data_IF_073657163271
#
_entry.id   IF_073657163271
#
_cell.length_a   1.000
_cell.length_b   1.000
_cell.length_c   1.000
_cell.angle_alpha   90.00
_cell.angle_beta   90.00
_cell.angle_gamma   90.00
#
_symmetry.space_group_name_H-M   'P 1'
#
loop_
_entity.id
_entity.type
_entity.pdbx_description
1 polymer ?
#
# COMPACT_ATOMS: atom_id res chain seq x y z
N UNK A 1 16.80 0.27 2.16
CA UNK A 1 17.20 1.78 1.85
C UNK A 1 17.27 2.88 2.52
N UNK A 2 17.71 4.30 2.53
CA UNK A 2 17.71 5.12 3.32
C UNK A 2 15.95 5.72 2.96
N UNK A 3 15.49 6.10 3.98
CA UNK A 3 14.36 6.70 3.93
C UNK A 3 15.03 8.24 3.65
N UNK A 4 14.01 9.01 2.57
CA UNK A 4 14.47 10.45 2.33
C UNK A 4 13.75 11.23 2.90
N UNK A 5 13.76 11.60 3.90
CA UNK A 5 12.65 12.98 4.15
C UNK A 5 12.62 13.93 3.83
N UNK A 6 12.27 14.19 2.82
CA UNK A 6 11.74 15.12 1.52
C UNK A 6 11.08 16.17 2.99
N UNK A 7 11.99 17.07 3.19
CA UNK A 7 12.14 18.27 4.46
C UNK A 7 11.09 19.73 4.44
N UNK A 8 9.83 19.16 3.63
CA UNK A 8 8.94 20.03 3.38
C UNK A 8 7.44 20.04 5.17
N UNK A 9 8.18 20.75 5.85
CA UNK A 9 6.53 21.27 6.71
C UNK A 9 5.67 21.24 6.54
N UNK A 10 4.94 20.80 6.65
CA UNK A 10 3.74 20.62 6.55
C UNK A 10 2.58 21.05 7.78
N UNK A 11 1.26 21.89 7.66
CA UNK A 11 0.46 22.16 8.61
C UNK A 11 0.10 20.93 9.49
N UNK A 12 0.12 20.69 10.58
CA UNK A 12 -0.16 20.22 11.74
C UNK A 12 -1.82 19.92 11.30
N UNK A 13 -2.39 18.52 11.57
CA UNK A 13 -4.07 19.36 11.66
C UNK A 13 -4.61 19.08 13.04
N UNK A 14 -3.41 19.03 14.14
CA UNK A 14 -3.51 19.12 15.60
C UNK A 14 -3.56 20.65 15.96
N UNK A 15 -1.99 21.10 15.94
CA UNK A 15 -1.93 21.95 16.42
C UNK A 15 -1.94 23.92 15.48
N UNK A 16 -2.17 23.33 13.79
CA UNK A 16 -2.42 24.27 12.98
C UNK A 16 -0.95 25.21 13.02
N UNK A 17 -0.05 24.25 13.17
CA UNK A 17 1.20 24.90 12.44
C UNK A 17 1.69 24.36 11.56
N UNK A 18 3.21 25.12 10.66
CA UNK A 18 3.46 24.51 9.58
C UNK A 18 4.81 23.67 10.20
N UNK A 19 4.69 22.56 10.95
CA UNK A 19 5.47 22.06 11.72
C UNK A 19 5.15 20.12 11.57
N UNK A 20 4.47 19.74 10.54
CA UNK A 20 4.42 18.44 10.33
C UNK A 20 5.39 18.23 9.59
N UNK A 21 6.35 17.58 9.83
CA UNK A 21 7.93 16.59 8.89
C UNK A 21 6.87 15.71 8.68
N UNK A 22 6.83 15.54 7.35
CA UNK A 22 6.47 14.50 6.14
C UNK A 22 7.26 13.75 5.82
N UNK A 23 7.87 12.47 5.79
CA UNK A 23 9.07 11.80 5.52
C UNK A 23 8.10 10.27 4.30
N UNK A 24 8.63 10.73 3.22
CA UNK A 24 8.84 9.96 2.13
C UNK A 24 9.75 8.69 1.72
N UNK A 25 9.58 7.67 0.91
CA UNK A 25 10.12 6.78 0.47
C UNK A 25 10.90 7.31 -1.06
N UNK A 26 11.91 7.09 -1.26
CA UNK A 26 12.61 8.29 -2.26
C UNK A 26 12.49 7.27 -3.61
N UNK A 27 11.74 6.29 -3.79
CA UNK A 27 11.37 5.20 -5.13
C UNK A 27 10.27 3.97 -4.58
N UNK A 28 9.51 3.55 -5.21
CA UNK A 28 7.63 4.43 -4.95
C UNK A 28 7.11 3.37 -4.32
N UNK A 29 6.06 4.06 -4.22
CA UNK A 29 4.85 4.25 -3.39
C UNK A 29 5.13 4.63 -1.99
N UNK A 30 4.36 6.19 -1.95
CA UNK A 30 4.38 6.77 -1.14
C UNK A 30 4.11 6.60 0.73
N UNK A 31 4.62 5.75 1.01
CA UNK A 31 4.58 5.46 2.69
C UNK A 31 5.09 6.53 3.38
N UNK A 32 4.08 7.34 4.20
CA UNK A 32 4.18 8.58 4.87
C UNK A 32 3.97 8.54 6.19
N UNK A 33 5.40 8.63 7.00
CA UNK A 33 5.51 8.82 8.03
C UNK A 33 5.51 10.15 8.68
N UNK A 34 3.95 10.92 9.38
CA UNK A 34 4.14 12.43 9.68
C UNK A 34 4.23 12.58 10.85
N UNK A 35 5.20 13.27 11.48
CA UNK A 35 5.91 13.45 12.82
C UNK A 35 5.68 15.36 13.20
N UNK A 36 4.94 15.55 13.43
CA UNK A 36 4.88 17.31 14.32
C UNK A 36 5.56 17.32 15.25
N UNK A 37 6.90 18.19 14.81
CA UNK A 37 8.22 18.72 15.54
C UNK A 37 7.55 19.49 16.90
N UNK A 38 6.33 20.66 16.49
CA UNK A 38 5.89 21.20 17.92
C UNK A 38 4.68 20.10 18.70
N UNK A 39 3.96 19.67 18.63
CA UNK A 39 3.18 19.02 19.39
C UNK A 39 2.91 17.74 19.75
N UNK A 40 4.15 16.90 18.96
CA UNK A 40 4.14 15.62 18.56
C UNK A 40 3.04 14.19 18.51
N UNK A 41 1.91 15.26 17.35
CA UNK A 41 1.53 14.73 16.33
C UNK A 41 1.84 13.62 15.69
N UNK A 42 1.57 12.31 15.36
CA UNK A 42 2.16 11.27 14.54
C UNK A 42 1.15 10.63 13.60
N UNK A 43 1.86 10.14 12.46
CA UNK A 43 0.44 9.69 11.42
C UNK A 43 1.19 8.66 10.49
N UNK A 44 1.17 7.36 10.28
CA UNK A 44 2.42 6.52 9.90
C UNK A 44 1.65 5.41 9.20
N UNK A 45 1.87 4.21 8.70
CA UNK A 45 1.47 3.37 7.88
C UNK A 45 1.91 2.12 8.37
N UNK A 46 1.20 1.34 8.48
CA UNK A 46 1.09 0.01 9.27
C UNK A 46 1.25 -1.09 8.01
N UNK A 47 2.14 -1.73 7.22
CA UNK A 47 1.92 -2.87 6.54
C UNK A 47 1.12 -3.96 7.06
N UNK A 48 0.39 -4.72 6.25
CA UNK A 48 0.32 -6.08 6.56
C UNK A 48 0.85 -7.04 6.43
N UNK A 49 1.00 -7.78 7.93
CA UNK A 49 1.30 -8.52 8.40
C UNK A 49 2.01 -10.17 7.75
N UNK A 50 3.01 -10.22 7.02
CA UNK A 50 3.16 -11.15 6.01
C UNK A 50 3.88 -12.59 7.19
N UNK A 51 3.09 -13.36 7.71
CA UNK A 51 3.66 -14.71 7.58
C UNK A 51 4.16 -15.46 6.43
N UNK A 52 4.91 -16.50 7.00
CA UNK A 52 4.32 -17.97 6.00
C UNK A 52 3.50 -18.33 5.70
N UNK A 53 2.32 -18.63 6.58
CA UNK A 53 0.63 -18.69 6.42
C UNK A 53 0.24 -17.43 5.59
N UNK A 54 0.31 -16.94 5.40
CA UNK A 54 -0.19 -15.28 4.58
C UNK A 54 0.57 -15.69 3.36
N UNK A 55 1.58 -15.53 3.04
CA UNK A 55 2.04 -15.57 1.61
C UNK A 55 1.72 -17.21 1.11
N UNK A 56 1.14 -18.52 1.57
CA UNK A 56 0.78 -19.63 1.10
C UNK A 56 -0.48 -19.06 0.43
N UNK A 57 -1.80 -18.28 1.37
CA UNK A 57 -2.73 -18.15 1.25
C UNK A 57 -2.78 -16.99 -0.24
N UNK A 58 -2.04 -15.97 0.05
CA UNK A 58 -2.17 -15.50 -1.52
C UNK A 58 -1.20 -15.83 -2.62
N UNK A 59 -0.54 -16.68 -2.05
CA UNK A 59 0.36 -17.22 -3.44
C UNK A 59 -0.82 -18.47 -3.82
N UNK A 60 -1.44 -19.15 -3.41
CA UNK A 60 -3.17 -19.86 -3.92
C UNK A 60 -3.58 -18.93 -4.48
N UNK A 61 -4.41 -18.10 -4.07
CA UNK A 61 -5.40 -17.11 -4.27
C UNK A 61 -4.69 -17.01 -5.71
N UNK A 62 -3.80 -16.19 -5.63
CA UNK A 62 -3.07 -15.56 -7.39
C UNK A 62 -3.16 -16.78 -8.23
N UNK A 63 -2.52 -18.09 -8.03
CA UNK A 63 -3.03 -19.09 -8.52
C UNK A 63 -4.33 -19.61 -9.12
N UNK A 64 -5.37 -19.75 -8.17
CA UNK A 64 -6.83 -19.87 -8.63
C UNK A 64 -7.25 -18.95 -9.41
N UNK A 65 -6.81 -17.46 -9.65
CA UNK A 65 -7.16 -16.12 -10.80
C UNK A 65 -6.04 -16.56 -11.48
N UNK A 66 -5.03 -17.16 -11.79
CA UNK A 66 -4.35 -17.68 -12.62
C UNK A 66 -4.77 -18.79 -14.19
N UNK A 67 -5.23 -19.32 -13.52
CA UNK A 67 -5.79 -20.70 -14.12
C UNK A 67 -7.52 -20.06 -14.86
N UNK A 68 -8.08 -18.55 -14.13
CA UNK A 68 -9.84 -18.37 -14.59
C UNK A 68 -10.69 -19.49 -13.39
N UNK A 69 -10.18 -20.26 -12.39
CA UNK A 69 -10.83 -20.33 -11.58
C UNK A 69 -11.67 -19.55 -11.04
N UNK A 70 -11.13 -18.24 -10.22
CA UNK A 70 -11.93 -17.28 -9.60
C UNK A 70 -12.05 -15.93 -10.38
N UNK A 71 -12.66 -15.07 -10.00
CA UNK A 71 -12.94 -13.78 -10.40
C UNK A 71 -11.17 -13.50 -9.91
N UNK A 72 -10.89 -12.21 -10.77
CA UNK A 72 -9.63 -11.90 -10.59
C UNK A 72 -9.54 -10.48 -9.41
N UNK A 73 -10.63 -9.78 -9.73
CA UNK A 73 -11.36 -9.44 -8.10
C UNK A 73 -12.10 -10.03 -7.27
N UNK A 74 -11.04 -9.86 -5.58
CA UNK A 74 -11.73 -10.77 -4.77
C UNK A 74 -13.21 -9.97 -4.15
N UNK A 75 -13.94 -8.58 -4.92
CA UNK A 75 -14.93 -8.14 -4.16
C UNK A 75 -15.97 -8.64 -5.18
N UNK A 76 -15.78 -9.51 -6.30
CA UNK A 76 -16.56 -10.19 -6.82
C UNK A 76 -16.59 -11.60 -6.45
N UNK A 77 -15.43 -12.15 -6.51
CA UNK A 77 -15.39 -13.55 -5.88
C UNK A 77 -16.33 -14.92 -6.79
N UNK A 78 -16.61 -14.25 -7.93
CA UNK A 78 -17.70 -15.38 -9.08
C UNK A 78 -16.46 -16.45 -9.46
N UNK A 79 -17.06 -17.38 -9.94
CA UNK A 79 -16.73 -18.41 -10.13
C UNK A 79 -17.13 -18.78 -11.91
N UNK A 80 -17.78 -17.85 -12.53
CA UNK A 80 -18.29 -18.15 -14.02
C UNK A 80 -17.96 -17.12 -14.56
N UNK A 81 -16.50 -17.56 -15.45
CA UNK A 81 -15.29 -17.10 -15.79
C UNK A 81 -15.10 -17.88 -17.21
N UNK A 82 -15.03 -17.55 -18.51
CA UNK A 82 -15.19 -17.76 -20.02
C UNK A 82 -13.47 -18.02 -20.25
N UNK A 83 -13.12 -18.37 -20.87
CA UNK A 83 -11.49 -18.17 -21.97
C UNK A 83 -12.13 -17.54 -22.71
N UNK A 84 -11.40 -16.38 -23.26
CA UNK A 84 -11.74 -15.72 -24.29
C UNK A 84 -10.76 -16.08 -25.73
N UNK A 85 -9.22 -16.69 -24.96
CA UNK A 85 -8.64 -16.66 -26.23
C UNK A 85 -7.49 -17.62 -25.16
N UNK A 86 -6.83 -18.64 -25.71
CA UNK A 86 -5.71 -19.52 -25.61
C UNK A 86 -4.89 -19.46 -26.46
N UNK A 87 -3.29 -19.27 -26.73
CA UNK A 87 -2.25 -19.00 -27.03
C UNK A 87 -1.52 -20.07 -26.57
N UNK A 88 -1.16 -21.38 -26.38
CA UNK A 88 0.12 -22.08 -25.64
C UNK A 88 0.06 -21.71 -24.32
N UNK A 89 0.89 -21.00 -23.76
CA UNK A 89 0.85 -21.13 -22.42
C UNK A 89 -0.09 -19.77 -21.63
N UNK A 90 -0.32 -18.87 -22.65
CA UNK A 90 -0.80 -17.34 -22.68
C UNK A 90 -2.70 -17.44 -22.81
N UNK A 91 -3.13 -17.38 -21.79
CA UNK A 91 -4.88 -16.99 -21.34
C UNK A 91 -5.32 -15.86 -21.09
N UNK A 92 -6.50 -15.66 -21.83
CA UNK A 92 -7.21 -14.62 -21.78
C UNK A 92 -8.39 -14.71 -20.74
N UNK A 93 -9.26 -14.22 -19.83
CA UNK A 93 -10.03 -14.64 -19.14
C UNK A 93 -10.97 -13.42 -19.14
N UNK A 94 -12.73 -13.76 -19.08
CA UNK A 94 -13.33 -12.50 -18.63
C UNK A 94 -14.64 -13.37 -17.52
N UNK A 95 -14.57 -12.58 -16.34
CA UNK A 95 -15.87 -12.94 -15.26
C UNK A 95 -17.01 -12.73 -15.85
N UNK A 96 -17.79 -13.60 -16.04
CA UNK A 96 -19.44 -12.96 -16.62
C UNK A 96 -20.24 -12.36 -15.83
N UNK A 97 -19.64 -12.03 -14.41
CA UNK A 97 -21.03 -11.54 -13.60
C UNK A 97 -20.14 -9.96 -13.06
N UNK A 98 -19.02 -9.62 -13.03
CA UNK A 98 -18.38 -8.10 -13.16
C UNK A 98 -17.57 -7.47 -14.41
N UNK A 99 -17.56 -8.53 -15.12
CA UNK A 99 -17.00 -8.16 -16.42
C UNK A 99 -15.83 -7.77 -16.33
N UNK A 100 -14.80 -8.04 -15.37
CA UNK A 100 -13.07 -8.02 -15.37
C UNK A 100 -12.57 -9.41 -16.08
N UNK A 101 -11.25 -8.53 -16.90
CA UNK A 101 -11.01 -8.81 -17.54
C UNK A 101 -9.26 -9.15 -17.08
N UNK A 102 -9.14 -10.16 -17.54
CA UNK A 102 -7.41 -10.65 -17.00
C UNK A 102 -6.53 -11.69 -18.10
N UNK A 103 -5.46 -11.62 -18.30
CA UNK A 103 -4.50 -12.80 -18.53
C UNK A 103 -3.43 -13.50 -17.45
N UNK A 104 -3.13 -14.64 -17.85
CA UNK A 104 -2.22 -15.44 -17.44
C UNK A 104 -0.65 -14.75 -16.80
N UNK A 105 -0.35 -14.42 -17.85
CA UNK A 105 1.02 -13.39 -17.80
C UNK A 105 1.61 -12.52 -16.86
N UNK A 106 0.15 -11.43 -17.08
CA UNK A 106 -0.09 -10.49 -15.41
C UNK A 106 -0.04 -11.52 -14.32
N UNK A 107 -0.84 -11.88 -14.05
CA UNK A 107 -1.13 -12.70 -13.05
C UNK A 107 0.33 -13.66 -12.48
N UNK A 108 1.08 -14.05 -14.04
CA UNK A 108 2.63 -14.64 -13.27
C UNK A 108 3.61 -13.95 -13.40
N UNK A 109 3.24 -12.45 -13.36
CA UNK A 109 3.93 -11.48 -12.88
C UNK A 109 3.93 -11.10 -11.81
N UNK A 110 2.63 -11.25 -11.49
CA UNK A 110 1.89 -11.00 -9.71
C UNK A 110 2.46 -11.91 -8.70
N UNK A 111 2.25 -13.34 -9.53
CA UNK A 111 3.06 -14.36 -8.41
C UNK A 111 4.71 -14.21 -8.18
N UNK A 112 5.55 -14.02 -9.17
CA UNK A 112 6.82 -13.65 -9.24
C UNK A 112 7.27 -12.68 -8.52
N UNK A 113 6.43 -11.52 -8.38
CA UNK A 113 6.76 -10.63 -7.13
C UNK A 113 6.47 -11.28 -6.00
N UNK A 114 5.40 -11.77 -5.65
CA UNK A 114 4.81 -12.48 -4.37
C UNK A 114 6.31 -13.25 -3.75
N UNK A 115 6.58 -13.82 -4.89
CA UNK A 115 7.89 -15.40 -4.21
C UNK A 115 8.72 -14.27 -4.35
N UNK A 116 8.93 -13.58 -5.08
CA UNK A 116 10.36 -12.24 -4.77
C UNK A 116 10.11 -11.58 -3.57
N UNK A 117 9.46 -10.98 -3.38
CA UNK A 117 9.20 -10.41 -1.79
C UNK A 117 9.62 -11.77 -0.53
N UNK A 118 8.62 -12.46 -0.41
CA UNK A 118 8.75 -13.67 0.31
C UNK A 118 10.13 -14.52 0.03
N UNK A 119 11.31 -13.89 -0.47
CA UNK A 119 12.25 -15.06 -0.38
C UNK A 119 13.04 -13.79 0.48
N UNK A 120 13.08 -12.52 0.30
CA UNK A 120 13.84 -11.59 0.68
C UNK A 120 13.32 -11.62 2.05
N UNK A 121 11.73 -11.58 2.96
CA UNK A 121 11.68 -11.90 3.72
C UNK A 121 12.30 -12.70 4.51
N UNK A 122 12.19 -14.10 4.24
CA UNK A 122 12.85 -15.24 4.92
C UNK A 122 14.47 -15.31 4.63
N UNK A 123 14.83 -14.76 4.04
CA UNK A 123 16.28 -14.47 4.31
C UNK A 123 16.74 -13.06 5.32
N UNK A 124 15.82 -12.35 6.16
CA UNK A 124 15.90 -11.77 7.26
C UNK A 124 15.88 -10.24 6.34
N UNK A 125 15.44 -9.98 5.15
CA UNK A 125 15.28 -7.94 5.07
C UNK A 125 13.86 -7.53 5.64
N UNK A 126 13.69 -6.40 6.28
CA UNK A 126 12.66 -6.14 6.66
C UNK A 126 11.71 -5.90 5.57
N UNK A 127 10.37 -5.97 6.07
CA UNK A 127 9.20 -6.22 4.99
C UNK A 127 9.30 -5.00 4.21
N UNK A 128 9.37 -3.60 5.16
CA UNK A 128 9.81 -2.07 4.22
C UNK A 128 10.42 -1.98 3.30
N UNK A 129 11.65 -2.74 3.35
CA UNK A 129 12.76 -2.21 2.22
C UNK A 129 12.48 -3.16 0.94
N UNK A 130 11.72 -4.87 1.12
CA UNK A 130 11.09 -5.02 -0.07
C UNK A 130 9.73 -5.17 -0.77
N UNK A 131 8.82 -3.94 -0.39
CA UNK A 131 7.75 -3.71 -0.59
C UNK A 131 7.62 -2.37 -1.34
N UNK A 132 7.86 -2.44 -2.57
CA UNK A 132 8.07 -1.26 -3.28
C UNK A 132 7.00 -1.27 -4.45
N UNK A 133 6.48 -0.13 -4.95
CA UNK A 133 5.14 -0.05 -6.10
C UNK A 133 5.13 1.65 -6.47
N UNK A 134 5.31 1.44 -7.84
CA UNK A 134 4.65 3.02 -8.55
C UNK A 134 3.07 3.49 -7.77
N UNK A 135 2.75 4.77 -7.80
CA UNK A 135 1.98 5.16 -7.28
C UNK A 135 0.62 4.35 -8.13
N UNK A 136 -0.36 3.97 -7.73
CA UNK A 136 -1.50 2.96 -7.73
C UNK A 136 -1.45 1.72 -7.89
N UNK A 137 0.20 1.65 -7.81
CA UNK A 137 0.53 -0.13 -7.59
C UNK A 137 0.07 -0.86 -6.55
N UNK A 138 -0.17 -2.04 -6.18
CA UNK A 138 0.17 -2.82 -4.95
C UNK A 138 1.63 -3.07 -4.64
N UNK A 139 1.97 -2.43 -3.44
CA UNK A 139 3.41 -2.57 -3.17
C UNK A 139 3.62 -4.64 -3.06
N UNK A 140 2.60 -5.63 -2.58
CA UNK A 140 3.00 -6.55 -3.09
C UNK A 140 2.88 -7.40 -3.92
N UNK A 141 1.72 -7.59 -4.44
CA UNK A 141 1.53 -7.82 -6.24
C UNK A 141 2.13 -7.02 -7.93
N UNK A 142 2.23 -5.47 -7.00
CA UNK A 142 2.38 -5.34 -8.36
C UNK A 142 0.99 -4.55 -9.53
N UNK A 143 -0.08 -5.46 -8.61
CA UNK A 143 -1.03 -4.65 -9.72
C UNK A 143 -1.61 -3.53 -9.53
N UNK A 144 -1.95 -2.41 -10.68
CA UNK A 144 -2.62 -1.02 -10.57
C UNK A 144 -3.60 -0.99 -9.84
N UNK A 145 -4.01 -1.04 -8.89
CA UNK A 145 -5.15 -0.83 -8.31
C UNK A 145 -5.67 0.41 -7.87
N UNK A 146 -5.14 1.16 -8.10
CA UNK A 146 -5.50 2.82 -8.02
C UNK A 146 -5.14 2.93 -5.98
N UNK A 147 -5.03 4.29 -5.86
CA UNK A 147 -4.49 4.03 -4.12
C UNK A 147 -5.67 5.36 -3.70
N UNK A 148 -6.61 5.33 -2.88
CA UNK A 148 -7.57 6.21 -1.99
C UNK A 148 -6.60 7.22 -1.42
N UNK A 149 -6.26 8.78 -0.97
CA UNK A 149 -5.10 9.58 -0.53
C UNK A 149 -6.48 10.33 0.90
N UNK A 150 -6.41 9.95 2.12
CA UNK A 150 -7.01 10.64 2.88
C UNK A 150 -6.12 11.59 3.79
N UNK A 151 -5.64 12.81 3.24
CA UNK A 151 -4.40 13.43 3.78
C UNK A 151 -3.55 12.56 3.28
N UNK A 152 -2.46 12.78 4.11
CA UNK A 152 -0.83 12.13 4.23
C UNK A 152 -1.08 10.49 4.30
N UNK A 153 -2.40 9.75 4.75
CA UNK A 153 -2.62 8.60 4.77
C UNK A 153 -2.75 7.70 3.06
N UNK A 154 -1.86 6.67 2.95
CA UNK A 154 -2.32 6.19 1.70
C UNK A 154 -3.02 4.85 2.06
N UNK A 155 -4.40 4.58 1.90
CA UNK A 155 -5.38 3.72 2.19
C UNK A 155 -4.93 2.80 0.92
N UNK A 156 -4.00 1.55 1.21
CA UNK A 156 -4.11 0.28 0.08
C UNK A 156 -5.03 -0.77 0.56
N UNK A 157 -6.05 -1.39 -0.31
CA UNK A 157 -6.92 -2.30 -0.17
C UNK A 157 -6.56 -3.44 -1.36
N UNK A 158 -5.71 -3.96 -1.65
CA UNK A 158 -5.92 -4.64 -3.49
C UNK A 158 -6.76 -5.91 -3.49
N UNK A 159 -7.44 -5.84 -4.20
CA UNK A 159 -8.79 -6.50 -4.44
C UNK A 159 -8.03 -7.90 -5.48
N UNK A 160 -6.75 -7.91 -5.49
CA UNK A 160 -6.13 -8.87 -6.51
C UNK A 160 -5.35 -10.00 -5.65
N UNK A 161 -4.58 -9.56 -4.58
CA UNK A 161 -3.66 -10.24 -4.09
C UNK A 161 -4.39 -10.26 -2.16
N UNK A 162 -5.17 -9.38 -1.83
CA UNK A 162 -5.71 -8.98 -0.65
C UNK A 162 -4.75 -8.35 0.40
N UNK A 163 -3.60 -7.86 0.08
CA UNK A 163 -2.68 -7.08 0.77
C UNK A 163 -3.21 -5.68 1.37
N UNK A 164 -3.07 -5.29 2.02
CA UNK A 164 -3.56 -3.96 2.55
C UNK A 164 -3.11 -3.50 3.46
N UNK A 165 -3.03 -2.16 3.77
CA UNK A 165 -2.34 -1.42 5.18
C UNK A 165 -3.16 -1.13 6.29
N UNK A 166 -2.65 -0.86 7.12
CA UNK A 166 -3.11 -0.10 8.33
C UNK A 166 -2.66 1.25 8.41
N UNK A 167 -3.48 2.50 8.58
CA UNK A 167 -3.79 4.11 8.97
C UNK A 167 -3.59 3.78 10.85
N UNK A 168 -2.59 4.72 11.28
CA UNK A 168 -2.07 4.90 12.71
C UNK A 168 -1.88 6.38 12.50
N UNK A 169 -3.11 7.24 13.64
CA UNK A 169 -2.43 8.49 14.42
C UNK A 169 -2.40 8.30 15.34
N UNK A 170 -1.30 9.20 16.33
CA UNK A 170 -1.02 9.21 17.49
C UNK A 170 -1.59 11.16 17.98
N UNK A 171 -2.35 10.87 18.63
CA UNK A 171 -2.57 12.14 19.20
C UNK A 171 -1.81 12.41 19.88
N UNK A 172 -1.19 13.87 20.71
CA UNK A 172 -0.59 14.13 21.29
C UNK A 172 -1.47 14.14 22.90
N UNK A 173 -1.15 13.57 23.79
CA UNK A 173 -1.53 13.44 25.13
C UNK A 173 -1.38 14.64 26.59
N UNK A 174 -0.73 15.88 25.68
CA UNK A 174 -0.66 16.24 26.68
C UNK A 174 -0.19 18.31 25.42
N UNK A 175 -0.48 19.67 25.74
CA UNK A 175 -0.06 20.53 25.24
C UNK A 175 1.32 20.61 25.19
N UNK A 176 1.87 21.37 24.28
CA UNK A 176 3.25 21.42 24.14
C UNK A 176 3.68 22.58 25.00
N UNK A 177 4.76 22.62 25.08
CA UNK A 177 5.19 23.77 26.02
C UNK A 177 5.27 24.89 24.67
N UNK A 178 5.03 26.63 25.11
CA UNK A 178 4.90 27.20 24.49
C UNK A 178 6.04 27.75 22.93
N UNK A 179 7.14 27.32 24.00
CA UNK A 179 8.33 27.43 23.68
C UNK A 179 8.89 26.84 22.28
N UNK A 180 8.75 24.95 22.50
CA UNK A 180 8.76 24.59 21.63
C UNK A 180 8.26 24.55 19.82
N UNK A 181 6.92 25.20 20.57
CA UNK A 181 6.06 25.39 19.48
C UNK A 181 6.11 27.24 18.68
N UNK A 182 6.88 28.07 19.23
CA UNK A 182 6.97 29.19 18.78
C UNK A 182 7.75 29.40 18.00
N UNK A 183 8.93 28.83 17.13
CA UNK A 183 9.37 28.24 16.20
C UNK A 183 8.72 28.41 15.06
N UNK A 184 7.77 27.92 15.02
CA UNK A 184 6.88 27.24 14.03
C UNK A 184 5.55 28.29 13.56
N UNK A 185 5.36 28.69 12.46
CA UNK A 185 4.62 29.81 11.98
C UNK A 185 3.09 29.08 12.11
N UNK A 186 1.99 29.58 12.79
CA UNK A 186 0.61 29.13 13.05
C UNK A 186 -0.33 29.88 11.74
N UNK A 187 -0.98 29.25 11.04
CA UNK A 187 -1.70 29.28 10.04
C UNK A 187 -2.61 29.53 10.74
N UNK A 188 -3.70 30.73 9.94
CA UNK A 188 -5.14 31.51 10.66
C UNK A 188 -6.48 30.45 9.59
N UNK A 189 -5.46 29.92 8.43
CA UNK A 189 -6.91 29.17 7.46
C UNK A 189 -6.42 27.38 7.85
N UNK A 190 -7.59 26.66 8.30
CA UNK A 190 -7.73 24.85 8.11
C UNK A 190 -7.52 24.77 6.82
N UNK A 191 -6.43 23.90 6.04
CA UNK A 191 -6.39 23.56 5.18
C UNK A 191 -7.00 22.74 4.41
#
# INVERSE_FOLDING_TARGET
MKMKCLEHRELCPFCHRIALKVCEYSEPYPRVEATCECCGYRSYDIPMELKRETFFQILDKLSRKEIGEICIDDRCGARDIIKLLHEGRYTEYRCLECGAEWNSDDMLKAIRRVKSVQQHVTNGSRLMDVLKADEGECPLCGWDIGHLHEGYAVEIRCPICGYHNEFKEELPKEEPPPEVCAQFEKSEEAG
#
